data_IF_116705420478
#
_entry.id   IF_116705420478
#
_cell.length_a   1.000
_cell.length_b   1.000
_cell.length_c   1.000
_cell.angle_alpha   90.00
_cell.angle_beta   90.00
_cell.angle_gamma   90.00
#
_symmetry.space_group_name_H-M   'P 1'
#
loop_
_entity.id
_entity.type
_entity.pdbx_description
1 polymer ?
#
# COMPACT_ATOMS: atom_id res chain seq x y z
N UNK A 1 24.11 -17.85 4.66
CA UNK A 1 23.40 -17.36 2.90
C UNK A 1 23.79 -17.12 2.18
N UNK A 2 24.79 -15.73 2.55
CA UNK A 2 25.06 -14.85 1.82
C UNK A 2 26.50 -15.54 1.66
N UNK A 3 27.07 -15.99 2.42
CA UNK A 3 28.95 -16.59 2.33
C UNK A 3 28.98 -17.70 1.95
N UNK A 4 27.81 -18.49 2.25
CA UNK A 4 28.03 -19.77 1.28
C UNK A 4 27.28 -19.90 0.21
N UNK A 5 26.59 -19.14 0.10
CA UNK A 5 25.72 -19.48 -1.67
C UNK A 5 26.30 -18.42 -2.12
N UNK A 6 26.67 -16.96 -2.13
CA UNK A 6 26.73 -15.38 -2.73
C UNK A 6 25.25 -14.92 -3.12
N UNK A 7 24.44 -15.75 -2.01
CA UNK A 7 23.15 -14.71 -2.36
C UNK A 7 22.85 -13.39 -1.74
N UNK A 8 22.08 -12.38 -2.32
CA UNK A 8 21.67 -11.07 -1.68
C UNK A 8 20.43 -11.47 -0.86
N UNK A 9 20.76 -11.01 0.43
CA UNK A 9 19.77 -11.33 1.46
C UNK A 9 19.15 -9.70 1.31
N UNK A 10 17.89 -9.66 1.48
CA UNK A 10 17.18 -8.59 1.63
C UNK A 10 16.15 -9.08 2.97
N UNK A 11 15.99 -8.21 4.11
CA UNK A 11 14.98 -8.48 4.61
C UNK A 11 13.85 -7.52 4.27
N UNK A 12 13.02 -7.36 4.58
CA UNK A 12 11.54 -6.56 4.59
C UNK A 12 11.03 -6.80 5.90
N UNK A 13 10.98 -5.68 6.82
CA UNK A 13 10.15 -5.37 7.88
C UNK A 13 9.05 -4.71 7.30
N UNK A 14 7.89 -5.35 7.62
CA UNK A 14 6.45 -4.56 7.47
C UNK A 14 5.95 -3.64 8.79
N UNK A 15 4.82 -3.10 8.72
CA UNK A 15 4.06 -2.58 10.27
C UNK A 15 5.46 -1.83 11.13
N UNK A 16 6.79 -1.61 10.08
CA UNK A 16 7.98 -1.51 11.45
C UNK A 16 7.64 0.05 12.07
N UNK A 17 7.02 0.63 12.22
CA UNK A 17 6.32 2.00 13.00
C UNK A 17 6.08 1.54 14.39
N UNK A 18 5.62 0.28 14.24
CA UNK A 18 5.43 -0.28 15.91
C UNK A 18 6.82 -0.95 16.50
N UNK A 19 8.00 -0.80 15.67
CA UNK A 19 9.00 -1.34 16.45
C UNK A 19 9.48 0.09 17.67
N UNK A 20 10.16 -0.48 18.28
CA UNK A 20 11.10 0.25 19.37
C UNK A 20 12.19 0.59 18.50
N UNK A 21 12.88 1.71 19.56
CA UNK A 21 14.14 2.03 19.53
C UNK A 21 15.06 0.89 19.28
N UNK A 22 15.06 -0.07 20.37
CA UNK A 22 16.02 -0.70 20.74
C UNK A 22 16.04 -2.20 19.70
N UNK A 23 14.93 -2.12 19.50
CA UNK A 23 14.71 -2.80 18.18
C UNK A 23 15.12 -2.76 16.83
N UNK A 24 15.41 -1.50 16.55
CA UNK A 24 15.58 -0.93 15.42
C UNK A 24 17.14 -0.68 15.48
N UNK A 25 17.75 -0.83 16.53
CA UNK A 25 19.20 -0.53 16.94
C UNK A 25 20.00 -1.69 16.98
N UNK A 26 19.07 -2.82 17.18
CA UNK A 26 19.55 -4.06 16.72
C UNK A 26 20.24 -4.38 15.46
N UNK A 27 18.90 -3.83 14.68
CA UNK A 27 19.18 -4.22 13.51
C UNK A 27 20.08 -3.44 12.75
N UNK A 28 20.47 -2.21 13.15
CA UNK A 28 21.57 -0.97 12.85
C UNK A 28 22.72 -1.92 13.10
N UNK A 29 22.76 -3.10 14.17
CA UNK A 29 23.97 -3.45 14.41
C UNK A 29 24.48 -4.44 13.79
N UNK A 30 23.11 -5.28 13.34
CA UNK A 30 23.37 -6.54 12.21
C UNK A 30 24.02 -6.31 10.87
N UNK A 31 23.18 -5.08 10.79
CA UNK A 31 24.00 -4.23 9.20
C UNK A 31 25.26 -3.97 9.03
N UNK A 32 25.84 -3.50 10.26
CA UNK A 32 27.31 -2.91 10.57
C UNK A 32 28.49 -4.52 10.84
N UNK A 33 28.45 -5.18 9.38
CA UNK A 33 29.44 -6.53 9.92
C UNK A 33 30.86 -5.71 8.70
N UNK A 34 31.57 -6.44 10.11
CA UNK A 34 32.96 -6.21 9.32
C UNK A 34 33.55 -4.72 9.58
N UNK A 35 32.75 -3.92 10.75
CA UNK A 35 33.25 -2.66 10.54
C UNK A 35 32.74 -1.46 9.17
N UNK A 36 31.74 -2.07 8.91
CA UNK A 36 30.82 -0.96 7.70
C UNK A 36 31.61 -1.57 5.96
N UNK A 37 32.68 -2.85 6.11
CA UNK A 37 33.36 -3.26 5.22
C UNK A 37 32.54 -3.96 4.40
N UNK A 38 31.64 -4.28 4.86
CA UNK A 38 30.66 -5.23 4.01
C UNK A 38 29.00 -5.73 4.67
N UNK A 39 27.81 -5.16 3.95
CA UNK A 39 26.84 -5.20 4.34
C UNK A 39 26.25 -7.28 4.18
N UNK A 40 25.89 -7.59 4.79
CA UNK A 40 25.95 -8.41 4.35
C UNK A 40 24.19 -8.70 3.98
N UNK A 41 23.33 -7.90 4.25
CA UNK A 41 21.81 -7.92 4.35
C UNK A 41 21.76 -6.26 3.45
N UNK A 42 20.32 -6.06 2.78
CA UNK A 42 20.05 -5.49 2.77
C UNK A 42 18.62 -5.37 3.40
N UNK A 43 18.46 -4.11 4.35
CA UNK A 43 17.07 -3.89 4.83
C UNK A 43 15.96 -2.63 4.44
N UNK A 44 15.15 -3.23 4.22
CA UNK A 44 13.72 -2.10 4.14
C UNK A 44 12.41 -2.54 5.03
N UNK A 45 12.22 -1.10 5.58
CA UNK A 45 11.34 -0.86 6.55
C UNK A 45 10.42 -0.35 5.75
N UNK A 46 9.10 -1.18 5.92
CA UNK A 46 7.90 -1.06 5.26
C UNK A 46 6.70 -0.22 6.86
N UNK A 47 6.06 0.78 6.59
CA UNK A 47 5.12 1.01 7.72
C UNK A 47 4.56 2.86 7.20
N UNK A 48 3.50 2.87 8.52
CA UNK A 48 2.98 4.53 8.11
C UNK A 48 4.19 5.71 8.23
N UNK A 49 3.47 6.73 7.85
CA UNK A 49 4.15 8.01 8.11
C UNK A 49 5.01 8.36 9.13
N UNK A 50 4.02 8.10 10.43
CA UNK A 50 4.33 7.98 11.66
C UNK A 50 6.05 7.62 11.95
N UNK A 51 6.70 6.12 10.79
CA UNK A 51 7.65 5.86 11.16
C UNK A 51 8.45 7.08 10.92
N UNK A 52 8.67 7.48 9.75
CA UNK A 52 9.85 8.99 9.22
C UNK A 52 9.10 9.96 10.05
N UNK A 53 8.20 10.41 10.48
CA UNK A 53 8.17 11.84 10.61
C UNK A 53 7.98 12.14 12.20
N UNK A 54 7.68 10.55 13.26
CA UNK A 54 7.48 10.77 14.76
C UNK A 54 8.51 9.96 15.13
N UNK A 55 9.39 8.92 14.88
CA UNK A 55 10.26 8.33 15.20
C UNK A 55 11.56 8.69 14.12
N UNK A 56 11.91 8.39 12.99
CA UNK A 56 13.67 8.73 12.16
C UNK A 56 13.84 9.78 12.14
N UNK A 57 12.95 10.70 12.54
CA UNK A 57 13.53 12.84 12.14
C UNK A 57 13.44 12.44 13.71
N UNK A 58 13.34 11.96 14.78
CA UNK A 58 13.95 12.59 16.46
C UNK A 58 15.51 12.23 16.21
N UNK A 59 16.20 13.23 16.83
CA UNK A 59 17.83 12.66 17.45
C UNK A 59 18.21 11.80 18.45
N UNK A 60 16.90 11.23 18.66
CA UNK A 60 17.65 9.80 19.65
C UNK A 60 17.34 8.39 18.17
N UNK A 61 17.29 8.67 17.04
CA UNK A 61 17.30 7.79 16.05
C UNK A 61 18.31 8.25 14.92
N UNK A 62 19.01 9.32 14.94
CA UNK A 62 20.15 10.19 13.80
C UNK A 62 20.93 8.95 13.66
N UNK A 63 21.39 8.05 14.78
CA UNK A 63 22.32 6.97 14.10
C UNK A 63 21.91 5.34 13.32
N UNK A 64 20.53 5.65 13.69
CA UNK A 64 19.97 4.53 12.66
C UNK A 64 19.63 5.15 11.32
N UNK A 65 18.90 6.87 11.10
CA UNK A 65 18.80 7.80 10.26
C UNK A 65 19.92 8.03 8.99
N UNK A 66 20.78 8.17 9.72
CA UNK A 66 21.97 8.05 9.19
C UNK A 66 22.79 6.37 8.22
N UNK A 67 21.86 5.30 8.44
CA UNK A 67 21.86 3.97 7.34
C UNK A 67 20.99 4.39 6.56
N UNK A 68 20.18 5.23 6.09
CA UNK A 68 18.75 5.11 5.25
C UNK A 68 19.67 5.24 4.26
N UNK A 69 19.80 5.00 3.22
CA UNK A 69 20.23 5.37 1.45
C UNK A 69 18.92 6.06 1.01
N UNK A 70 17.87 5.48 0.88
CA UNK A 70 16.68 5.62 0.23
C UNK A 70 15.28 5.84 1.15
N UNK A 71 14.45 6.97 1.23
CA UNK A 71 13.18 6.93 1.50
C UNK A 71 12.14 7.20 0.73
N UNK A 72 11.02 6.53 0.73
CA UNK A 72 10.13 6.46 -0.69
C UNK A 72 9.00 6.61 -0.04
N UNK A 73 8.05 7.79 0.05
CA UNK A 73 6.69 7.83 0.19
C UNK A 73 5.84 7.59 -0.97
N UNK A 74 4.95 6.35 -0.85
CA UNK A 74 3.96 6.05 -1.27
C UNK A 74 2.74 6.53 -1.17
N UNK A 75 2.08 7.50 -2.05
CA UNK A 75 1.23 8.19 -2.23
C UNK A 75 -0.08 7.37 -2.63
N UNK A 76 -1.29 8.58 -2.10
CA UNK A 76 -2.93 7.83 -2.86
C UNK A 76 -2.50 7.26 -4.09
N UNK A 77 -3.37 7.05 -5.07
CA UNK A 77 -3.82 6.71 -6.31
C UNK A 77 -4.35 8.38 -6.75
N UNK A 78 -4.12 9.45 -8.22
CA UNK A 78 -5.01 10.10 -8.47
C UNK A 78 -5.63 9.32 -9.07
N UNK A 79 -6.93 9.74 -9.65
CA UNK A 79 -8.37 9.61 -10.61
C UNK A 79 -7.54 9.01 -11.69
N UNK A 80 -6.37 9.55 -12.28
CA UNK A 80 -6.40 8.87 -13.64
C UNK A 80 -5.58 7.38 -13.45
N UNK A 81 -4.68 7.05 -12.39
CA UNK A 81 -4.28 6.44 -11.57
C UNK A 81 -5.23 5.05 -10.98
N UNK A 82 -6.33 5.74 -10.46
CA UNK A 82 -7.11 4.68 -10.05
C UNK A 82 -8.38 3.96 -11.28
N UNK A 83 -8.85 4.36 -12.09
CA UNK A 83 -9.07 4.21 -13.25
C UNK A 83 -8.35 3.16 -14.03
N UNK A 84 -7.20 3.06 -13.96
CA UNK A 84 -5.84 2.64 -14.54
C UNK A 84 -5.99 1.41 -13.78
N UNK A 85 -5.75 1.11 -12.31
CA UNK A 85 -6.00 0.32 -11.40
C UNK A 85 -7.20 -0.55 -11.31
N UNK A 86 -8.42 0.11 -11.61
CA UNK A 86 -9.19 -0.79 -12.02
C UNK A 86 -9.52 -1.55 -13.31
N UNK A 87 -8.89 -0.83 -14.23
CA UNK A 87 -9.03 -1.76 -15.56
C UNK A 87 -8.03 -2.61 -15.68
N UNK A 88 -6.96 -2.36 -14.96
CA UNK A 88 -6.06 -3.53 -14.53
C UNK A 88 -6.27 -4.61 -13.97
N UNK A 89 -7.33 -4.96 -12.41
CA UNK A 89 -7.47 -5.70 -11.71
C UNK A 89 -8.37 -6.34 -13.14
N UNK A 90 -9.77 -5.62 -13.30
CA UNK A 90 -10.86 -6.53 -14.16
C UNK A 90 -10.03 -7.00 -15.62
N UNK A 91 -9.09 -6.52 -15.89
CA UNK A 91 -8.21 -7.19 -16.92
C UNK A 91 -7.70 -8.58 -16.47
N UNK A 92 -7.28 -8.50 -15.35
CA UNK A 92 -6.64 -9.72 -14.85
C UNK A 92 -7.34 -11.18 -14.51
N UNK A 93 -8.40 -10.59 -13.92
CA UNK A 93 -9.55 -11.41 -14.08
C UNK A 93 -10.36 -12.07 -15.34
N UNK A 94 -9.68 -11.38 -16.44
CA UNK A 94 -10.44 -12.14 -17.77
C UNK A 94 -11.37 -11.56 -18.32
N UNK A 95 -11.93 -10.30 -17.63
CA UNK A 95 -12.67 -9.09 -18.06
C UNK A 95 -11.99 -8.43 -19.18
N UNK A 96 -12.77 -8.36 -20.40
CA UNK A 96 -12.03 -7.40 -21.49
C UNK A 96 -13.23 -6.26 -21.75
N UNK A 97 -14.78 -6.68 -21.15
CA UNK A 97 -15.53 -4.76 -21.41
C UNK A 97 -15.42 -4.39 -20.48
N UNK A 98 -15.46 -3.39 -20.40
CA UNK A 98 -15.83 -2.08 -19.57
C UNK A 98 -16.85 -1.84 -18.70
N UNK A 99 -16.80 -2.78 -17.41
CA UNK A 99 -18.21 -2.83 -16.35
C UNK A 99 -18.54 -1.37 -15.96
N UNK A 100 -17.72 -0.87 -15.48
CA UNK A 100 -17.61 0.78 -15.36
C UNK A 100 -17.82 1.65 -15.46
N UNK A 101 -18.98 2.44 -15.96
CA UNK A 101 -18.70 3.70 -16.64
C UNK A 101 -17.67 4.67 -15.77
N UNK A 102 -17.60 6.10 -16.88
CA UNK A 102 -16.81 6.75 -16.17
C UNK A 102 -17.34 7.61 -14.73
N UNK A 103 -18.23 7.47 -14.79
CA UNK A 103 -19.14 8.13 -13.93
C UNK A 103 -18.85 7.22 -12.50
N UNK A 104 -19.29 5.96 -12.48
CA UNK A 104 -18.87 5.28 -11.83
C UNK A 104 -16.97 5.23 -11.13
N UNK A 105 -16.29 4.98 -12.21
CA UNK A 105 -14.75 4.98 -11.40
C UNK A 105 -14.78 6.55 -10.98
N UNK A 106 -15.34 7.80 -11.35
CA UNK A 106 -14.84 9.04 -10.60
C UNK A 106 -15.37 9.04 -9.06
N UNK A 107 -16.76 8.31 -8.96
CA UNK A 107 -17.29 8.18 -7.53
C UNK A 107 -16.90 7.16 -6.89
N UNK A 108 -16.14 5.68 -7.21
CA UNK A 108 -15.15 5.16 -6.58
C UNK A 108 -13.98 5.95 -6.00
N UNK A 109 -13.43 6.64 -6.94
CA UNK A 109 -12.23 7.51 -6.94
C UNK A 109 -12.05 8.31 -5.92
N UNK A 110 -14.18 9.19 -5.26
CA UNK A 110 -14.11 10.04 -4.63
C UNK A 110 -14.29 9.27 -3.06
N UNK A 111 -15.78 8.32 -2.87
CA UNK A 111 -15.35 7.30 -1.75
C UNK A 111 -13.67 6.57 -1.36
N UNK A 112 -13.01 6.27 -2.20
CA UNK A 112 -11.90 5.68 -1.62
C UNK A 112 -10.97 6.80 -1.37
N UNK A 113 -10.93 7.67 -1.98
CA UNK A 113 -9.65 8.97 -1.89
C UNK A 113 -8.24 8.31 -2.41
N UNK A 114 -8.55 7.28 -3.22
CA UNK A 114 -7.62 6.80 -4.39
C UNK A 114 -6.56 5.72 -3.24
N UNK A 115 -7.28 4.99 -2.06
CA UNK A 115 -6.66 4.06 -1.23
C UNK A 115 -7.08 2.94 -2.29
N UNK A 116 -5.55 2.14 -2.63
CA UNK A 116 -6.03 0.73 -3.46
C UNK A 116 -7.11 -0.06 -2.78
N UNK A 117 -6.93 -0.40 -1.29
CA UNK A 117 -7.55 -1.22 -0.58
C UNK A 117 -9.00 -0.58 -0.27
N UNK A 118 -9.54 0.38 -0.56
CA UNK A 118 -11.00 0.94 -0.46
C UNK A 118 -11.10 0.91 -1.92
N UNK A 119 -10.79 0.86 -3.12
CA UNK A 119 -11.07 0.77 -4.50
C UNK A 119 -11.71 -0.43 -4.59
N UNK A 120 -10.28 -1.74 -4.37
CA UNK A 120 -10.98 -3.02 -4.19
C UNK A 120 -12.16 -3.23 -3.80
N UNK A 121 -12.42 -3.01 -2.35
CA UNK A 121 -13.59 -3.11 -1.40
C UNK A 121 -15.04 -2.42 -2.07
N UNK A 122 -14.91 -1.40 -2.40
CA UNK A 122 -16.39 -1.07 -3.41
C UNK A 122 -16.48 -1.40 -4.64
N UNK A 123 -15.15 -1.64 -5.39
CA UNK A 123 -15.82 -2.17 -6.46
C UNK A 123 -16.11 -3.53 -6.49
N UNK A 124 -15.48 -4.61 -5.59
CA UNK A 124 -15.80 -5.81 -5.17
C UNK A 124 -17.62 -5.90 -4.32
N UNK A 125 -18.13 -4.87 -3.87
CA UNK A 125 -19.00 -4.79 -3.38
C UNK A 125 -20.29 -3.97 -4.21
N UNK A 126 -19.73 -3.37 -5.44
CA UNK A 126 -20.78 -2.63 -6.53
C UNK A 126 -21.18 -3.94 -7.54
N UNK A 127 -19.86 -4.59 -7.53
CA UNK A 127 -20.25 -5.79 -8.55
C UNK A 127 -21.19 -6.90 -7.94
N UNK A 128 -21.22 -7.18 -7.30
CA UNK A 128 -22.37 -8.16 -6.08
C UNK A 128 -23.48 -7.69 -6.20
N UNK A 129 -24.13 -5.95 -6.09
CA UNK A 129 -24.69 -5.25 -6.04
C UNK A 129 -25.59 -5.51 -7.36
N UNK A 130 -24.37 -5.23 -8.77
CA UNK A 130 -25.30 -4.65 -10.03
C UNK A 130 -25.19 -6.41 -10.07
N UNK A 131 -24.68 -7.33 -9.91
CA UNK A 131 -24.98 -9.04 -10.26
C UNK A 131 -26.39 -9.43 -9.63
N UNK A 132 -26.74 -8.98 -8.09
CA UNK A 132 -28.31 -8.88 -7.64
C UNK A 132 -28.71 -8.09 -8.26
N UNK A 133 -28.58 -6.91 -8.91
CA UNK A 133 -29.64 -6.38 -9.64
C UNK A 133 -29.81 -6.89 -11.09
N UNK A 134 -29.00 -7.51 -11.70
CA UNK A 134 -29.18 -8.63 -12.67
C UNK A 134 -28.16 -7.06 -13.90
N UNK A 135 -27.78 -6.35 -13.62
CA UNK A 135 -27.42 -5.17 -14.32
C UNK A 135 -25.79 -5.86 -14.78
N UNK A 136 -25.28 -5.34 -16.20
CA UNK A 136 -24.38 -5.44 -16.52
C UNK A 136 -23.46 -4.19 -16.62
N UNK A 137 -23.76 -3.48 -16.21
CA UNK A 137 -23.27 -1.89 -16.38
C UNK A 137 -22.97 -1.02 -15.64
N UNK A 138 -22.11 -0.58 -14.56
CA UNK A 138 -22.51 0.29 -13.14
C UNK A 138 -22.29 1.50 -13.67
N UNK A 139 -22.87 2.04 -12.89
CA UNK A 139 -23.24 3.67 -12.90
C UNK A 139 -22.80 4.45 -11.57
N UNK A 140 -22.53 5.42 -11.69
CA UNK A 140 -22.51 6.27 -10.61
C UNK A 140 -23.58 5.89 -9.04
N UNK A 141 -24.82 6.04 -9.98
CA UNK A 141 -25.87 5.71 -8.45
C UNK A 141 -25.52 4.25 -7.60
N UNK A 142 -25.37 3.45 -8.47
CA UNK A 142 -24.85 2.03 -7.79
C UNK A 142 -23.86 1.82 -6.48
N UNK A 143 -22.32 2.80 -7.46
CA UNK A 143 -21.67 2.88 -6.31
C UNK A 143 -21.90 3.64 -5.39
N UNK A 144 -22.82 4.84 -5.29
CA UNK A 144 -23.36 5.51 -3.95
C UNK A 144 -24.09 5.21 -2.87
N UNK A 145 -24.63 3.92 -4.04
CA UNK A 145 -25.92 3.37 -2.53
C UNK A 145 -24.59 2.35 -2.16
N UNK A 146 -23.92 1.62 -2.93
CA UNK A 146 -23.32 0.99 -2.46
C UNK A 146 -22.31 1.67 -0.88
N UNK A 147 -21.84 2.86 -1.02
CA UNK A 147 -20.66 3.14 -0.14
C UNK A 147 -21.74 3.73 0.54
N UNK A 148 -23.26 4.11 0.89
CA UNK A 148 -23.90 4.88 1.65
C UNK A 148 -24.93 3.37 2.95
N UNK A 149 -24.75 2.16 1.89
CA UNK A 149 -25.69 1.27 2.75
C UNK A 149 -24.75 -0.02 2.96
N UNK A 150 -23.28 -0.13 2.44
CA UNK A 150 -23.27 -1.51 2.55
C UNK A 150 -21.44 -1.57 3.10
N UNK A 151 -20.90 -0.26 3.22
CA UNK A 151 -19.24 0.01 3.73
C UNK A 151 -20.07 0.50 5.16
N UNK A 152 -19.38 -0.65 6.15
CA UNK A 152 -19.63 -0.76 7.33
C UNK A 152 -18.29 0.05 8.09
N UNK A 153 -18.03 0.89 8.51
CA UNK A 153 -17.10 2.11 8.32
C UNK A 153 -16.43 3.14 7.74
N UNK A 154 -16.99 3.98 8.14
CA UNK A 154 -16.81 5.33 8.09
C UNK A 154 -15.31 5.36 7.28
N UNK A 155 -14.49 5.80 6.45
CA UNK A 155 -13.75 6.48 6.32
C UNK A 155 -13.13 7.29 7.51
N UNK A 156 -12.23 6.58 8.89
CA UNK A 156 -11.67 7.76 9.27
C UNK A 156 -9.96 7.75 9.13
#
# INVERSE_FOLDING_TARGET
>A
VRTVQKKKVVFVLDEAHLLGKETLEEFRFLLNYRFDSASPMSLILVGQTELWDQKLRLQSYAAIRQRIDMNIVLNRLDRAESSKYIAAHMAYAGIKQDLFTSGAEEEIFKVSAGIPRMINRICEKTLMYAYQQQKRLIDEHMVRFVADHEMVGGIE
#
